data_IF_168022992520
#
_entry.id   IF_168022992520
#
_cell.length_a   1.000
_cell.length_b   1.000
_cell.length_c   1.000
_cell.angle_alpha   90.00
_cell.angle_beta   90.00
_cell.angle_gamma   90.00
#
_symmetry.space_group_name_H-M   'P 1'
#
loop_
_entity.id
_entity.type
_entity.pdbx_description
1 polymer ?
#
# COMPACT_ATOMS: atom_id res chain seq x y z
N UNK A 1 10.15 -3.92 -10.22
CA UNK A 1 10.51 -3.68 -8.52
C UNK A 1 10.59 -4.68 -7.90
N UNK A 2 10.95 -4.80 -6.64
CA UNK A 2 10.88 -5.90 -5.76
C UNK A 2 9.83 -5.80 -5.13
N UNK A 3 9.10 -7.00 -4.64
CA UNK A 3 8.29 -7.49 -4.49
C UNK A 3 7.93 -6.63 -2.78
N UNK A 4 8.89 -6.24 -1.99
CA UNK A 4 8.75 -6.07 -0.67
C UNK A 4 8.53 -4.41 -0.85
N UNK A 5 9.52 -3.86 -2.12
CA UNK A 5 9.35 -2.09 -2.09
C UNK A 5 7.81 -1.88 -2.54
N UNK A 6 6.81 -2.98 -3.08
CA UNK A 6 5.58 -3.02 -3.37
C UNK A 6 4.63 -3.17 -2.33
N UNK A 7 4.92 -4.12 -1.63
CA UNK A 7 3.64 -4.18 -0.28
C UNK A 7 4.32 -3.12 0.67
N UNK A 8 5.70 -2.29 1.30
CA UNK A 8 5.49 -1.58 1.79
C UNK A 8 4.65 -0.11 1.02
N UNK A 9 4.78 0.14 -0.38
CA UNK A 9 4.26 1.09 -1.28
C UNK A 9 2.70 1.15 -0.57
N UNK A 10 2.32 -0.39 -0.38
CA UNK A 10 0.52 -0.42 -0.55
C UNK A 10 0.38 -0.22 0.87
N UNK A 11 1.21 -0.52 1.92
CA UNK A 11 0.71 -0.47 3.18
C UNK A 11 1.17 0.72 3.84
N UNK A 12 1.75 2.07 2.97
CA UNK A 12 1.19 3.72 3.23
C UNK A 12 3.04 2.96 4.31
N UNK A 13 4.07 2.58 3.93
CA UNK A 13 5.26 2.41 4.98
C UNK A 13 6.15 3.18 4.26
N UNK A 14 6.34 3.35 2.90
CA UNK A 14 7.00 3.96 2.09
C UNK A 14 6.75 4.99 1.91
N UNK A 15 7.10 6.08 1.55
CA UNK A 15 6.76 7.62 1.05
C UNK A 15 7.78 8.15 0.02
N UNK A 16 7.70 8.21 -1.49
CA UNK A 16 8.62 8.74 -2.21
C UNK A 16 8.86 10.47 -2.08
N UNK A 17 9.09 10.75 -0.76
CA UNK A 17 9.43 12.46 -0.80
C UNK A 17 10.89 12.48 -0.29
N UNK A 18 11.58 13.47 -0.44
CA UNK A 18 12.92 13.67 0.51
C UNK A 18 12.44 14.30 1.76
N UNK A 19 12.32 13.59 2.82
CA UNK A 19 12.37 13.18 4.19
C UNK A 19 13.51 13.14 4.75
N UNK A 20 14.20 14.42 5.33
CA UNK A 20 15.51 14.28 6.29
C UNK A 20 15.73 12.97 7.35
N UNK A 21 14.94 12.11 7.07
CA UNK A 21 15.02 11.09 8.46
C UNK A 21 15.36 9.68 7.60
N UNK A 22 15.77 8.85 8.58
CA UNK A 22 16.94 7.86 8.09
C UNK A 22 16.60 6.39 8.36
N UNK A 23 15.58 6.65 7.05
CA UNK A 23 15.45 4.75 6.38
C UNK A 23 16.89 4.41 5.81
N UNK A 24 17.90 4.07 7.20
CA UNK A 24 18.92 3.48 6.15
C UNK A 24 19.31 1.91 5.25
N UNK A 25 18.72 1.79 4.58
CA UNK A 25 18.09 0.74 3.90
C UNK A 25 17.28 1.20 2.50
N UNK A 26 16.77 2.74 1.95
CA UNK A 26 16.28 3.12 0.87
C UNK A 26 17.28 3.76 0.33
N UNK A 27 17.49 3.69 -0.68
CA UNK A 27 17.90 5.00 -1.82
C UNK A 27 17.35 5.69 -1.90
N UNK A 28 18.26 6.86 -1.94
CA UNK A 28 17.80 8.30 -1.99
C UNK A 28 17.02 9.09 -3.36
N UNK A 29 17.12 7.88 -4.28
CA UNK A 29 16.28 8.35 -5.50
C UNK A 29 15.96 6.80 -5.81
N UNK A 30 14.83 7.03 -6.64
CA UNK A 30 14.14 6.07 -7.07
C UNK A 30 14.05 6.04 -8.52
N UNK A 31 14.13 5.71 -9.58
CA UNK A 31 13.86 5.79 -11.15
C UNK A 31 12.71 4.91 -11.36
N UNK A 32 11.54 5.76 -11.59
CA UNK A 32 10.44 4.36 -12.55
C UNK A 32 10.40 4.15 -13.98
N UNK A 33 11.12 2.74 -13.94
CA UNK A 33 10.74 2.35 -15.26
C UNK A 33 9.67 1.53 -15.64
N UNK A 34 8.96 1.67 -17.20
CA UNK A 34 7.90 0.82 -17.47
C UNK A 34 8.96 0.15 -18.61
N UNK A 35 8.43 -1.27 -18.84
CA UNK A 35 9.08 -2.25 -20.28
C UNK A 35 7.81 -1.82 -21.09
N UNK A 36 7.12 -0.94 -20.97
CA UNK A 36 5.66 -1.09 -22.46
C UNK A 36 4.89 -0.10 -21.96
N UNK A 37 5.29 1.69 -21.55
CA UNK A 37 4.71 2.99 -21.64
C UNK A 37 3.53 3.16 -22.52
N UNK A 38 3.57 2.33 -23.20
CA UNK A 38 2.11 2.65 -23.78
C UNK A 38 0.62 1.66 -23.10
N UNK A 39 0.70 0.85 -22.78
CA UNK A 39 0.09 -0.15 -22.35
C UNK A 39 -0.05 0.11 -20.59
N UNK A 40 1.05 0.43 -19.81
CA UNK A 40 1.86 0.27 -18.66
C UNK A 40 2.32 1.92 -18.48
N UNK A 41 1.56 3.14 -18.59
CA UNK A 41 2.06 4.39 -18.75
C UNK A 41 2.76 4.22 -17.29
N UNK A 42 3.83 5.25 -16.88
CA UNK A 42 4.34 5.95 -15.67
C UNK A 42 3.18 6.25 -14.73
N UNK A 43 3.44 6.38 -13.18
CA UNK A 43 2.33 6.91 -12.17
C UNK A 43 2.89 8.23 -12.76
N UNK A 44 1.83 9.61 -12.51
CA UNK A 44 1.94 10.98 -12.31
C UNK A 44 2.27 11.43 -11.35
N UNK A 45 3.39 12.12 -11.33
CA UNK A 45 3.49 12.88 -9.97
C UNK A 45 2.82 13.35 -8.64
N UNK A 46 1.58 13.74 -9.16
CA UNK A 46 0.61 14.17 -8.40
C UNK A 46 -0.06 13.02 -7.64
N UNK A 47 0.01 12.04 -8.27
CA UNK A 47 -0.85 11.26 -7.49
C UNK A 47 0.32 10.62 -5.96
N UNK A 48 1.64 10.34 -6.55
CA UNK A 48 3.04 10.17 -5.50
C UNK A 48 2.80 11.26 -4.52
N UNK A 49 3.03 12.41 -5.22
CA UNK A 49 2.90 13.45 -3.82
C UNK A 49 1.37 12.94 -2.79
N UNK A 50 0.45 12.59 -3.59
CA UNK A 50 -1.05 12.14 -2.40
C UNK A 50 -0.65 11.01 -1.34
N UNK A 51 -0.08 10.17 -2.13
CA UNK A 51 0.25 9.27 -1.79
C UNK A 51 1.38 9.44 0.19
N UNK A 52 2.46 10.08 -0.44
CA UNK A 52 3.29 10.72 0.10
C UNK A 52 2.84 11.47 1.64
N UNK A 53 2.02 12.35 1.07
CA UNK A 53 0.89 12.87 2.15
C UNK A 53 0.72 12.15 3.30
N UNK A 54 -0.56 10.84 2.65
CA UNK A 54 -1.23 10.38 3.28
C UNK A 54 -0.48 9.08 4.53
N UNK A 55 0.82 8.33 3.86
CA UNK A 55 1.81 7.67 4.31
C UNK A 55 2.38 8.26 5.94
N UNK A 56 2.77 9.87 5.35
CA UNK A 56 3.14 10.74 6.24
C UNK A 56 2.41 10.85 7.31
N UNK A 57 1.22 11.03 7.26
CA UNK A 57 -0.45 11.40 7.62
C UNK A 57 -0.70 10.01 9.12
N UNK A 58 -0.53 8.64 8.07
CA UNK A 58 -0.45 7.41 8.43
C UNK A 58 0.25 6.95 9.48
N UNK A 59 1.71 7.66 9.51
CA UNK A 59 2.64 7.75 10.52
C UNK A 59 2.73 8.31 11.34
N UNK A 60 2.43 9.55 11.61
CA UNK A 60 2.58 10.53 12.43
C UNK A 60 1.00 10.26 13.28
N UNK A 61 -0.01 9.53 13.05
CA UNK A 61 -0.92 9.60 13.61
C UNK A 61 -0.92 8.17 14.31
N UNK A 62 0.37 6.98 13.94
CA UNK A 62 0.17 5.73 14.68
C UNK A 62 -0.58 4.65 13.81
N UNK A 63 -1.17 5.28 13.00
CA UNK A 63 -2.27 4.76 12.58
C UNK A 63 -2.25 3.57 11.08
N UNK A 64 -0.39 3.44 11.16
CA UNK A 64 -0.07 2.21 10.26
C UNK A 64 -0.45 1.17 10.23
N UNK A 65 -0.15 1.01 11.91
CA UNK A 65 -0.38 -0.25 11.96
C UNK A 65 -2.29 -0.72 11.96
N UNK A 66 -2.82 0.16 12.09
CA UNK A 66 -4.53 0.24 12.47
C UNK A 66 -4.56 -0.21 10.82
N UNK A 67 -4.56 0.73 9.93
CA UNK A 67 -4.41 0.89 8.35
C UNK A 67 -4.00 -0.58 7.86
N UNK A 68 -3.12 -1.41 8.35
CA UNK A 68 -2.70 -2.14 7.80
C UNK A 68 -3.49 -3.52 8.14
N UNK A 69 -3.86 -3.40 9.37
CA UNK A 69 -4.80 -4.52 9.77
C UNK A 69 -6.15 -4.47 9.35
N UNK A 70 -6.67 -2.86 9.09
CA UNK A 70 -8.09 -3.04 8.27
C UNK A 70 -7.53 -3.70 6.73
N UNK A 71 -6.74 -3.03 6.44
CA UNK A 71 -6.96 -3.51 4.98
C UNK A 71 -6.53 -5.30 4.82
N UNK A 72 -5.57 -5.87 5.68
CA UNK A 72 -5.38 -7.40 5.90
C UNK A 72 -7.20 -8.09 5.98
N UNK A 73 -7.86 -7.34 7.20
CA UNK A 73 -9.22 -7.99 7.40
C UNK A 73 -9.98 -7.99 5.75
N UNK A 74 -9.48 -6.43 5.18
CA UNK A 74 -10.51 -6.57 4.07
C UNK A 74 -10.31 -7.71 2.91
N UNK A 75 -8.59 -7.70 2.66
CA UNK A 75 -8.44 -8.99 1.92
C UNK A 75 -8.91 -10.64 2.25
N UNK A 76 -8.44 -10.73 3.86
CA UNK A 76 -9.01 -11.87 4.40
C UNK A 76 -10.51 -12.22 4.35
N UNK A 77 -11.00 -10.64 4.08
CA UNK A 77 -13.11 -10.84 4.19
C UNK A 77 -13.61 -11.09 3.01
N UNK A 78 -12.71 -11.31 1.61
CA UNK A 78 -12.97 -11.27 0.39
C UNK A 78 -12.52 -12.68 0.06
N UNK A 79 -11.89 -13.88 0.97
CA UNK A 79 -11.86 -14.75 1.19
C UNK A 79 -12.72 -15.81 1.86
N UNK A 80 -13.43 -16.63 1.40
CA UNK A 80 -14.36 -17.20 2.69
C UNK A 80 -13.57 -18.04 3.37
N UNK A 81 -13.53 -17.68 4.44
CA UNK A 81 -12.66 -18.85 5.62
C UNK A 81 -12.82 -20.14 5.40
N UNK A 82 -11.58 -21.03 5.38
CA UNK A 82 -11.86 -22.22 4.86
C UNK A 82 -12.70 -23.32 5.89
N UNK A 83 -12.68 -22.86 7.52
CA UNK A 83 -13.94 -23.57 8.05
C UNK A 83 -15.14 -23.41 7.91
N UNK A 84 -15.84 -22.42 6.82
CA UNK A 84 -17.28 -22.23 5.94
C UNK A 84 -17.50 -20.60 7.52
N UNK A 85 -16.80 -20.85 7.90
CA UNK A 85 -17.43 -19.49 8.82
C UNK A 85 -17.63 -18.64 8.17
N UNK A 86 -17.29 -18.21 7.34
CA UNK A 86 -17.85 -16.79 6.28
C UNK A 86 -19.42 -17.07 5.52
N UNK A 87 -19.97 -17.92 5.81
CA UNK A 87 -21.29 -18.44 4.91
C UNK A 87 -22.29 -17.46 5.38
N UNK A 88 -22.40 -16.92 6.72
CA UNK A 88 -23.58 -15.91 7.37
C UNK A 88 -23.39 -14.86 6.52
N UNK A 89 -21.86 -14.24 6.24
CA UNK A 89 -21.58 -13.15 5.28
C UNK A 89 -22.00 -13.17 3.68
N UNK A 90 -21.55 -13.85 3.39
CA UNK A 90 -21.94 -14.42 2.02
C UNK A 90 -24.15 -14.06 2.03
N UNK A 91 -24.14 -14.94 3.62
CA UNK A 91 -26.03 -15.07 2.58
C UNK A 91 -26.71 -13.33 2.67
N UNK A 92 -26.00 -12.54 3.64
CA UNK A 92 -26.26 -11.16 3.84
C UNK A 92 -25.84 -10.47 2.48
N UNK A 93 -25.12 -10.71 1.61
CA UNK A 93 -25.27 -9.80 0.52
C UNK A 93 -25.61 -10.21 -0.50
N UNK A 94 -26.77 -11.43 -0.49
CA UNK A 94 -27.62 -12.03 -1.50
C UNK A 94 -29.01 -10.70 -1.33
#
# INVERSE_FOLDING_TARGET
MDLVLREWFDRLELWLEATSGYLSQVPPSVTFVSTDPADLPLPDPRYLALHAACARAAHFLGAGAHIGHVLHNLEKARVLAQDGSSADALNAAL
#
